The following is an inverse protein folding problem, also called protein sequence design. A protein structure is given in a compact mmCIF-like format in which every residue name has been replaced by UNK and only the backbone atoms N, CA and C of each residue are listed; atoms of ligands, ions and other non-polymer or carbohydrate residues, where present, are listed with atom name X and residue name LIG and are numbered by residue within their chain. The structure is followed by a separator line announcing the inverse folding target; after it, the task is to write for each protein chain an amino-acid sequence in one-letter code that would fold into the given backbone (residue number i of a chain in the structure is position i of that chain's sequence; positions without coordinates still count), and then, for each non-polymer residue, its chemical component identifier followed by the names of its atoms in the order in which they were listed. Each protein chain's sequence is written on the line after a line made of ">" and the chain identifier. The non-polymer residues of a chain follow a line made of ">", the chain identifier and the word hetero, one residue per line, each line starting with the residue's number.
data_IF_799875012233
#
_entry.id   IF_799875012233
#
_cell.length_a   1.000
_cell.length_b   1.000
_cell.length_c   1.000
_cell.angle_alpha   90.00
_cell.angle_beta   90.00
_cell.angle_gamma   90.00
#
_symmetry.space_group_name_H-M   'P 1'
#
loop_
_entity.id
_entity.type
_entity.pdbx_description
1 polymer ?
#
# COMPACT_ATOMS: atom_id res chain seq x y z
N UNK A 1 -4.08 23.38 -4.50
CA UNK A 1 -3.57 22.69 -3.27
C UNK A 1 -4.83 21.29 -3.82
N UNK A 2 -4.27 20.33 -3.48
CA UNK A 2 -4.93 18.89 -4.06
C UNK A 2 -5.69 18.81 -2.03
N UNK A 3 -7.21 18.63 -2.55
CA UNK A 3 -7.71 18.55 -1.17
C UNK A 3 -8.41 17.09 -1.23
N UNK A 4 -7.86 16.07 -0.01
CA UNK A 4 -8.26 14.98 -0.15
C UNK A 4 -9.32 14.46 0.87
N UNK A 5 -10.65 13.38 0.83
CA UNK A 5 -11.29 13.00 2.10
C UNK A 5 -10.54 11.81 2.67
N UNK A 6 -10.20 11.95 3.74
CA UNK A 6 -9.15 10.46 4.35
C UNK A 6 -11.07 9.49 4.66
N UNK A 7 -12.27 9.88 4.72
CA UNK A 7 -13.50 9.11 5.01
C UNK A 7 -13.65 8.02 2.96
N UNK A 8 -13.13 8.70 1.84
CA UNK A 8 -13.56 8.40 0.90
C UNK A 8 -11.88 8.01 0.28
N UNK A 9 -11.49 8.12 0.62
CA UNK A 9 -9.89 8.02 0.01
C UNK A 9 -9.24 6.48 0.53
N UNK A 10 -8.54 6.03 -0.32
CA UNK A 10 -7.73 5.01 0.06
C UNK A 10 -6.24 5.25 -0.39
N UNK A 11 -5.25 4.64 0.20
CA UNK A 11 -3.55 4.42 -0.43
C UNK A 11 -3.54 3.03 -0.70
N UNK A 12 -3.64 2.95 -1.72
CA UNK A 12 -3.12 1.75 -2.60
C UNK A 12 -1.44 1.69 -2.68
N UNK A 13 -0.61 0.84 -2.02
CA UNK A 13 0.48 0.93 -2.02
C UNK A 13 1.14 -0.78 -2.98
N UNK A 14 1.50 -0.09 -4.01
CA UNK A 14 1.86 -1.35 -5.44
C UNK A 14 3.67 -1.57 -5.16
N UNK A 15 3.54 -3.04 -5.25
CA UNK A 15 4.89 -3.44 -5.48
C UNK A 15 6.01 -3.46 -4.57
N UNK A 16 6.16 -2.86 -2.93
CA UNK A 16 6.64 -2.48 -2.45
C UNK A 16 7.33 -3.73 -1.48
N UNK A 17 7.73 -4.87 -2.29
CA UNK A 17 8.17 -6.02 -1.78
C UNK A 17 9.69 -6.41 -1.99
N UNK A 18 10.63 -6.42 -0.79
CA UNK A 18 12.09 -6.85 -0.84
C UNK A 18 12.70 -7.37 -2.07
N UNK A 19 11.93 -8.14 -3.07
CA UNK A 19 12.20 -8.74 -4.26
C UNK A 19 11.96 -7.65 -5.58
N UNK A 20 11.53 -6.86 -5.00
CA UNK A 20 11.42 -5.68 -6.29
C UNK A 20 12.17 -4.73 -5.96
N UNK A 21 12.59 -4.17 -4.74
CA UNK A 21 13.06 -3.03 -4.39
C UNK A 21 14.69 -3.24 -5.10
N UNK A 22 15.17 -4.73 -5.50
CA UNK A 22 16.76 -4.43 -5.91
C UNK A 22 16.24 -3.23 -7.45
N UNK A 23 14.97 -3.85 -7.91
CA UNK A 23 14.91 -3.18 -9.66
C UNK A 23 14.61 -1.63 -9.73
N UNK A 24 14.54 -0.74 -8.26
CA UNK A 24 14.33 0.65 -8.57
C UNK A 24 15.36 1.26 -9.41
N UNK A 25 15.07 1.49 -10.34
CA UNK A 25 16.18 2.38 -11.48
C UNK A 25 15.52 3.81 -11.71
N UNK A 26 14.03 4.05 -10.55
CA UNK A 26 13.50 5.18 -10.90
C UNK A 26 13.96 6.74 -9.84
N UNK A 27 13.94 7.98 -10.43
CA UNK A 27 14.50 8.67 -9.62
C UNK A 27 14.45 9.45 -8.20
N UNK A 28 14.11 8.07 -7.65
CA UNK A 28 14.23 7.83 -6.10
C UNK A 28 14.43 6.20 -5.98
N UNK A 29 15.49 6.71 -4.87
CA UNK A 29 15.90 5.07 -4.15
C UNK A 29 14.25 4.15 -3.64
N UNK A 30 14.92 2.61 -3.54
CA UNK A 30 14.07 1.85 -3.02
C UNK A 30 14.04 2.35 -0.88
N UNK A 31 14.86 2.59 -1.02
CA UNK A 31 14.42 3.37 1.05
C UNK A 31 13.64 4.24 0.81
N UNK A 32 13.88 5.84 -0.16
CA UNK A 32 13.42 6.56 -0.36
C UNK A 32 11.40 6.37 -0.40
N UNK A 33 11.20 5.85 -1.04
CA UNK A 33 9.75 5.02 -1.79
C UNK A 33 9.01 4.31 -0.48
N UNK A 34 9.71 3.10 0.26
CA UNK A 34 9.32 2.78 1.42
C UNK A 34 9.09 3.61 2.55
N UNK A 35 10.02 4.44 3.00
CA UNK A 35 9.81 5.51 4.12
C UNK A 35 8.73 5.97 3.49
N UNK A 36 8.50 6.82 2.37
CA UNK A 36 7.51 7.66 1.66
C UNK A 36 6.07 7.28 2.23
N UNK A 37 5.98 5.82 1.36
CA UNK A 37 4.67 5.19 1.35
C UNK A 37 4.68 4.84 2.96
N UNK A 38 5.61 4.42 3.93
CA UNK A 38 4.84 4.25 5.43
C UNK A 38 4.71 5.63 6.26
N UNK A 39 5.58 6.44 5.84
CA UNK A 39 4.72 8.01 6.64
C UNK A 39 2.98 8.08 6.06
N UNK A 40 2.82 8.18 4.76
CA UNK A 40 1.50 8.06 3.91
C UNK A 40 0.70 6.94 5.01
N UNK A 41 0.73 5.96 4.72
CA UNK A 41 0.41 4.59 5.19
C UNK A 41 -0.01 5.11 6.67
N UNK A 42 1.10 5.62 7.63
CA UNK A 42 0.63 6.02 9.08
C UNK A 42 -0.36 7.10 8.89
N UNK A 43 -0.08 8.35 8.44
CA UNK A 43 -1.47 9.24 8.54
C UNK A 43 -2.68 8.77 7.89
N UNK A 44 -2.91 8.12 7.09
CA UNK A 44 -4.24 7.71 7.15
C UNK A 44 -4.94 6.74 7.51
N UNK A 45 -3.91 5.31 8.04
CA UNK A 45 -4.45 5.04 8.94
C UNK A 45 -4.95 5.72 10.71
N UNK A 46 -4.18 6.57 10.92
CA UNK A 46 -4.45 7.70 12.22
C UNK A 46 -5.80 8.20 11.95
N UNK A 47 -6.25 8.57 11.02
CA UNK A 47 -7.65 9.06 10.04
C UNK A 47 -8.66 8.13 10.37
N UNK A 48 -8.85 6.73 10.86
CA UNK A 48 -9.58 5.63 11.76
C UNK A 48 -10.67 5.62 10.39
N UNK A 49 -10.78 6.39 9.56
CA UNK A 49 -11.96 5.56 8.20
C UNK A 49 -11.14 5.22 6.95
N UNK A 50 -9.88 5.02 6.72
CA UNK A 50 -8.78 5.40 5.63
C UNK A 50 -8.47 3.85 5.61
N UNK A 51 -8.71 3.16 4.24
CA UNK A 51 -8.20 2.13 3.77
C UNK A 51 -6.90 1.90 3.95
N UNK A 52 -6.39 0.88 3.84
CA UNK A 52 -4.66 0.82 3.54
C UNK A 52 -4.37 -0.47 2.64
N UNK A 53 -4.57 -0.58 1.60
CA UNK A 53 -4.84 -2.12 1.06
C UNK A 53 -2.78 -2.06 0.12
N UNK A 54 -2.32 -3.09 0.30
CA UNK A 54 -0.94 -3.81 -0.15
C UNK A 54 -1.36 -4.37 -1.09
N UNK A 55 -0.47 -5.22 -2.25
CA UNK A 55 -0.95 -6.18 -3.19
C UNK A 55 -0.37 -7.54 -2.80
N UNK A 56 0.43 -7.77 -1.86
CA UNK A 56 0.76 -8.72 -1.19
C UNK A 56 -0.67 -9.45 -0.26
N UNK A 57 -0.97 -8.27 0.25
CA UNK A 57 -2.48 -8.21 0.68
C UNK A 57 -3.48 -8.86 0.28
N UNK A 58 -4.04 -8.37 -1.04
CA UNK A 58 -4.88 -8.63 -1.88
C UNK A 58 -4.34 -10.47 -2.63
N UNK A 59 -3.82 -10.61 -3.06
CA UNK A 59 -3.07 -11.78 -3.31
C UNK A 59 -3.38 -12.66 -1.88
N UNK A 60 -2.91 -12.44 -1.00
CA UNK A 60 -3.73 -13.37 0.26
C UNK A 60 -5.18 -13.27 0.50
N UNK A 61 -5.70 -12.06 0.24
CA UNK A 61 -7.30 -11.87 0.18
C UNK A 61 -7.67 -12.88 -0.59
N UNK A 62 -7.37 -12.84 -1.57
CA UNK A 62 -7.80 -13.29 -3.12
C UNK A 62 -7.86 -15.15 -2.56
N UNK A 63 -6.58 -15.13 -2.70
CA UNK A 63 -6.15 -17.15 -1.83
C UNK A 63 -7.19 -17.45 -1.32
N UNK A 64 -7.37 -16.72 -0.39
CA UNK A 64 -8.19 -17.30 1.21
C UNK A 64 -9.54 -17.36 0.70
N UNK A 65 -10.42 -16.66 -0.03
CA UNK A 65 -11.03 -16.07 -0.49
C UNK A 65 -11.74 -17.55 -1.25
N UNK A 66 -10.58 -18.11 -2.45
CA UNK A 66 -10.78 -19.12 -3.42
C UNK A 66 -10.96 -21.03 -2.37
N UNK A 67 -10.14 -20.48 -1.24
CA UNK A 67 -9.71 -21.98 -0.49
C UNK A 67 -10.84 -21.96 0.29
N UNK A 68 -11.77 -21.22 0.97
CA UNK A 68 -13.34 -20.63 1.52
C UNK A 68 -14.27 -21.12 0.78
N UNK A 69 -14.16 -21.12 -0.66
CA UNK A 69 -15.51 -20.91 -1.34
C UNK A 69 -15.25 -22.49 -2.15
N UNK A 70 -14.50 -23.33 -1.55
CA UNK A 70 -14.58 -24.87 -2.33
C UNK A 70 -15.07 -26.15 -1.43
#
# INVERSE_FOLDING_TARGET
>A
MLELNAKTTALVVIDLQEGILPFAGGPHTADEVVNRAGKAGGEISRQRSARVSGARWLVCRLRRSIKTAG
#
